data_IF_595678101116
#
_entry.id   IF_595678101116
#
_cell.length_a   1.000
_cell.length_b   1.000
_cell.length_c   1.000
_cell.angle_alpha   90.00
_cell.angle_beta   90.00
_cell.angle_gamma   90.00
#
_symmetry.space_group_name_H-M   'P 1'
#
loop_
_entity.id
_entity.type
_entity.pdbx_description
1 polymer ?
#
# COMPACT_ATOMS: atom_id res chain seq x y z
N UNK A 1 -6.94 -18.60 -4.94
CA UNK A 1 -6.01 -19.86 -4.80
C UNK A 1 -4.78 -19.23 -4.32
N UNK A 2 -3.99 -18.41 -5.23
CA UNK A 2 -2.47 -18.40 -4.56
C UNK A 2 -2.46 -17.15 -3.22
N UNK A 3 -3.67 -16.70 -3.20
CA UNK A 3 -3.58 -15.31 -1.88
C UNK A 3 -4.27 -16.46 -0.68
N UNK A 4 -4.86 -17.38 -0.93
CA UNK A 4 -5.45 -18.61 0.01
C UNK A 4 -4.56 -19.43 0.56
N UNK A 5 -3.34 -19.81 -0.12
CA UNK A 5 -2.66 -20.66 -0.30
C UNK A 5 -1.60 -19.80 0.72
N UNK A 6 -1.39 -18.55 0.20
CA UNK A 6 -0.33 -17.53 1.06
C UNK A 6 -0.60 -17.47 2.79
N UNK A 7 -2.04 -17.24 2.77
CA UNK A 7 -3.07 -17.21 3.76
C UNK A 7 -2.75 -18.75 4.93
N UNK A 8 -3.37 -19.27 4.10
CA UNK A 8 -3.32 -20.56 5.20
C UNK A 8 -1.69 -21.40 5.54
N UNK A 9 -0.60 -21.05 4.87
CA UNK A 9 0.53 -21.78 4.99
C UNK A 9 1.61 -21.04 5.27
N UNK A 10 1.17 -19.45 5.66
CA UNK A 10 2.47 -18.24 5.96
C UNK A 10 3.01 -17.59 5.04
N UNK A 11 3.87 -18.76 3.82
CA UNK A 11 4.51 -18.60 2.22
C UNK A 11 3.73 -19.47 1.42
N UNK A 12 3.92 -18.74 0.06
CA UNK A 12 3.82 -19.83 -1.18
C UNK A 12 4.77 -20.89 -1.44
N UNK A 13 5.67 -21.02 -0.76
CA UNK A 13 6.74 -22.32 -0.81
C UNK A 13 6.05 -23.28 0.05
N UNK A 14 5.75 -23.17 1.68
CA UNK A 14 5.17 -23.87 2.34
C UNK A 14 4.26 -24.61 1.94
N UNK A 15 3.27 -23.50 1.08
CA UNK A 15 1.75 -23.82 0.72
C UNK A 15 1.99 -25.62 -0.32
N UNK A 16 3.36 -25.07 -1.33
CA UNK A 16 3.50 -25.92 -2.15
C UNK A 16 4.49 -26.78 -1.63
N UNK A 17 4.99 -27.33 -0.45
CA UNK A 17 5.18 -28.25 -0.11
C UNK A 17 4.20 -28.91 0.67
N UNK A 18 3.38 -28.70 1.20
CA UNK A 18 2.71 -29.23 2.29
C UNK A 18 0.83 -29.40 1.40
N UNK A 19 0.85 -29.06 -0.16
CA UNK A 19 -0.55 -29.77 -0.50
C UNK A 19 -0.33 -30.89 -1.18
N UNK A 20 -1.28 -31.97 -0.79
CA UNK A 20 -1.34 -33.45 -1.27
C UNK A 20 -1.16 -33.44 -2.62
N UNK A 21 -0.51 -34.01 -3.30
CA UNK A 21 -0.07 -34.03 -4.76
C UNK A 21 1.09 -32.91 -5.51
N UNK A 22 1.55 -32.31 -4.40
CA UNK A 22 2.03 -30.83 -4.67
C UNK A 22 1.63 -29.85 -5.05
N UNK A 23 1.75 -28.49 -5.17
CA UNK A 23 2.04 -27.64 -6.24
C UNK A 23 2.95 -28.00 -7.34
N UNK A 24 2.60 -29.13 -8.19
CA UNK A 24 3.53 -29.56 -8.99
C UNK A 24 4.03 -28.53 -10.15
N UNK A 25 4.93 -28.22 -10.32
CA UNK A 25 5.27 -27.41 -11.27
C UNK A 25 4.79 -28.89 -12.46
N UNK A 26 3.74 -28.85 -13.00
CA UNK A 26 2.75 -29.81 -13.70
C UNK A 26 3.53 -29.08 -15.00
N UNK A 27 4.71 -29.70 -15.61
CA UNK A 27 5.13 -29.33 -16.75
C UNK A 27 5.97 -28.09 -16.74
N UNK A 28 7.64 -28.80 -16.25
CA UNK A 28 8.62 -28.35 -17.29
C UNK A 28 8.52 -28.05 -18.56
N UNK A 29 8.53 -26.38 -18.94
CA UNK A 29 8.19 -26.13 -19.95
C UNK A 29 9.39 -25.72 -20.35
N UNK A 30 9.99 -27.19 -20.74
CA UNK A 30 11.35 -27.15 -21.37
C UNK A 30 11.57 -27.95 -22.80
N UNK A 31 9.84 -28.11 -23.31
CA UNK A 31 10.08 -28.85 -24.44
C UNK A 31 8.67 -28.15 -25.43
N UNK A 32 8.64 -27.89 -27.04
CA UNK A 32 7.67 -27.16 -27.34
C UNK A 32 6.36 -27.74 -26.93
N UNK A 33 6.84 -29.47 -27.10
CA UNK A 33 5.63 -30.22 -27.15
C UNK A 33 4.85 -29.85 -25.87
N UNK A 34 5.60 -29.82 -24.69
CA UNK A 34 4.76 -29.40 -22.82
C UNK A 34 3.62 -28.24 -23.54
N UNK A 35 4.42 -26.88 -23.78
CA UNK A 35 4.10 -25.34 -23.80
C UNK A 35 2.73 -25.72 -25.34
N UNK A 36 2.79 -26.75 -26.03
CA UNK A 36 1.49 -26.84 -26.51
C UNK A 36 0.77 -27.39 -25.70
N UNK A 37 0.70 -28.55 -25.35
CA UNK A 37 -0.03 -29.12 -24.57
C UNK A 37 -0.65 -28.07 -22.93
N UNK A 38 0.05 -27.70 -22.83
CA UNK A 38 -0.44 -26.49 -21.64
C UNK A 38 -1.21 -25.73 -22.27
N UNK A 39 -0.73 -24.95 -23.35
CA UNK A 39 -2.22 -23.99 -24.17
C UNK A 39 -3.31 -24.37 -24.17
N UNK A 40 -3.12 -25.82 -24.84
CA UNK A 40 -4.48 -26.39 -25.68
C UNK A 40 -5.81 -26.75 -24.38
N UNK A 41 -4.51 -27.23 -23.18
CA UNK A 41 -4.96 -27.91 -21.46
C UNK A 41 -6.14 -26.63 -21.24
N UNK A 42 -5.35 -25.01 -21.20
CA UNK A 42 -5.59 -23.86 -20.72
C UNK A 42 -6.99 -23.26 -21.42
N UNK A 43 -6.84 -23.82 -23.05
CA UNK A 43 -8.43 -23.23 -23.87
C UNK A 43 -9.26 -24.20 -23.77
N UNK A 44 -9.12 -25.69 -23.49
CA UNK A 44 -10.18 -26.31 -23.82
C UNK A 44 -11.17 -25.68 -21.93
N UNK A 45 -10.33 -25.31 -21.65
CA UNK A 45 -10.76 -24.97 -19.91
C UNK A 45 -11.57 -23.89 -19.86
N UNK A 46 -11.87 -23.38 -21.40
CA UNK A 46 -12.25 -21.76 -21.30
C UNK A 46 -11.57 -20.85 -21.18
N UNK A 47 -9.98 -20.66 -20.94
CA UNK A 47 -9.57 -19.35 -20.24
C UNK A 47 -9.07 -19.09 -21.76
N UNK A 48 -8.95 -17.54 -21.96
CA UNK A 48 -8.21 -17.26 -23.28
C UNK A 48 -6.83 -16.75 -22.56
N UNK A 49 -6.24 -17.59 -23.80
CA UNK A 49 -4.67 -18.15 -24.33
C UNK A 49 -4.15 -16.77 -24.64
N UNK A 50 -3.98 -15.75 -23.51
CA UNK A 50 -3.47 -14.72 -24.17
C UNK A 50 -1.93 -13.85 -22.89
N UNK A 51 -1.11 -13.52 -22.91
CA UNK A 51 0.50 -12.80 -22.15
C UNK A 51 -0.75 -12.39 -20.87
N UNK A 52 -1.68 -11.53 -21.25
CA UNK A 52 -1.70 -10.47 -20.06
C UNK A 52 -3.24 -11.71 -19.14
N UNK A 53 -4.06 -12.48 -19.34
CA UNK A 53 -4.87 -13.67 -18.81
C UNK A 53 -3.15 -14.23 -18.30
N UNK A 54 -2.73 -15.48 -18.87
CA UNK A 54 -2.01 -15.76 -18.34
C UNK A 54 -1.17 -15.25 -17.12
N UNK A 55 -0.95 -14.04 -16.98
CA UNK A 55 -0.07 -13.40 -15.89
C UNK A 55 -1.32 -13.26 -14.47
N UNK A 56 -2.61 -13.05 -14.92
CA UNK A 56 -3.28 -12.88 -13.65
C UNK A 56 -3.73 -14.29 -13.48
N UNK A 57 -3.60 -15.45 -14.05
CA UNK A 57 -3.30 -16.74 -13.97
C UNK A 57 -2.26 -17.46 -12.97
N UNK A 58 -1.13 -16.67 -12.93
CA UNK A 58 0.02 -16.96 -12.11
C UNK A 58 1.25 -17.56 -13.40
N UNK A 59 0.53 -17.86 -14.57
CA UNK A 59 1.78 -19.05 -15.69
C UNK A 59 2.66 -18.06 -16.17
N UNK A 60 3.36 -17.33 -15.28
CA UNK A 60 4.58 -16.46 -15.76
C UNK A 60 5.79 -17.58 -16.51
N UNK A 61 5.56 -18.74 -15.65
CA UNK A 61 6.58 -19.62 -16.27
C UNK A 61 6.35 -20.19 -18.10
N UNK A 62 4.90 -20.21 -17.94
CA UNK A 62 4.44 -20.88 -19.57
C UNK A 62 4.60 -19.51 -20.44
N UNK A 63 4.59 -18.54 -20.24
CA UNK A 63 4.90 -17.25 -20.93
C UNK A 63 6.20 -17.24 -21.55
N UNK A 64 7.42 -17.50 -20.31
CA UNK A 64 8.55 -17.30 -20.63
C UNK A 64 9.10 -18.15 -21.53
N UNK A 65 7.97 -19.63 -21.07
CA UNK A 65 7.99 -21.03 -22.23
C UNK A 65 8.19 -20.62 -23.70
N UNK A 66 6.91 -20.02 -24.10
CA UNK A 66 6.40 -19.65 -25.25
C UNK A 66 7.37 -18.66 -25.87
N UNK A 67 7.96 -17.66 -25.51
CA UNK A 67 8.62 -16.39 -25.83
C UNK A 67 9.99 -17.58 -26.48
N UNK A 68 10.55 -18.23 -25.36
CA UNK A 68 11.91 -19.03 -25.51
C UNK A 68 11.63 -20.28 -26.90
N UNK A 69 10.70 -21.06 -26.92
CA UNK A 69 10.01 -22.19 -27.61
C UNK A 69 10.09 -21.88 -29.24
N UNK A 70 9.18 -20.53 -28.85
CA UNK A 70 8.54 -20.00 -30.25
C UNK A 70 9.03 -18.63 -30.72
N UNK A 71 9.63 -18.05 -29.58
CA UNK A 71 9.85 -16.30 -30.34
C UNK A 71 8.77 -15.49 -30.12
N UNK A 72 7.20 -15.78 -30.55
CA UNK A 72 5.98 -15.02 -30.06
C UNK A 72 5.06 -15.69 -29.56
N UNK A 73 3.89 -15.27 -28.88
CA UNK A 73 2.57 -16.01 -28.67
C UNK A 73 1.95 -16.28 -29.74
N UNK A 74 2.22 -15.50 -30.75
CA UNK A 74 1.09 -16.00 -31.75
C UNK A 74 1.31 -17.41 -32.70
N UNK A 75 2.55 -17.86 -32.81
CA UNK A 75 3.47 -18.73 -33.24
C UNK A 75 3.35 -19.96 -32.11
N UNK A 76 3.28 -19.94 -31.11
CA UNK A 76 2.73 -20.14 -29.59
C UNK A 76 1.75 -21.11 -29.84
N UNK A 77 0.71 -19.94 -30.19
CA UNK A 77 -0.60 -20.46 -30.24
C UNK A 77 -1.45 -21.24 -31.31
N UNK A 78 -0.76 -21.02 -32.74
CA UNK A 78 -0.97 -21.61 -33.96
C UNK A 78 -0.69 -23.05 -33.62
N UNK A 79 0.78 -23.21 -33.18
CA UNK A 79 1.09 -24.71 -32.97
C UNK A 79 0.80 -25.28 -32.33
N UNK A 80 0.12 -24.99 -31.19
CA UNK A 80 -1.06 -25.31 -30.28
C UNK A 80 -2.59 -25.69 -30.74
N UNK A 81 -2.84 -25.58 -32.20
CA UNK A 81 -4.28 -25.92 -32.63
C UNK A 81 -5.01 -24.85 -31.95
N UNK A 82 -4.49 -23.97 -32.14
CA UNK A 82 -5.04 -22.47 -31.19
C UNK A 82 -5.79 -21.65 -32.70
N UNK A 83 -7.24 -21.41 -32.67
CA UNK A 83 -7.04 -20.43 -34.01
C UNK A 83 -6.58 -19.12 -33.80
N UNK A 84 -6.00 -18.73 -34.88
CA UNK A 84 -5.28 -17.15 -34.54
C UNK A 84 -6.21 -16.00 -34.22
N UNK A 85 -6.20 -16.06 -32.76
CA UNK A 85 -6.94 -14.49 -32.89
C UNK A 85 -7.69 -13.76 -33.70
N UNK A 86 -8.70 -13.28 -33.91
CA UNK A 86 -9.77 -13.41 -34.75
C UNK A 86 -9.06 -11.72 -34.99
N UNK A 87 -8.54 -11.44 -36.11
CA UNK A 87 -7.98 -10.42 -36.63
C UNK A 87 -8.40 -9.31 -36.31
N UNK A 88 -8.00 -8.56 -35.04
CA UNK A 88 -8.33 -7.18 -34.49
C UNK A 88 -9.05 -6.47 -35.79
N UNK A 89 -10.47 -6.12 -35.41
CA UNK A 89 -11.42 -5.70 -36.26
C UNK A 89 -10.53 -4.48 -37.19
N UNK A 90 -10.62 -5.19 -38.72
CA UNK A 90 -9.74 -4.02 -39.61
C UNK A 90 -9.27 -3.22 -38.96
N UNK A 91 -8.40 -3.12 -38.99
CA UNK A 91 -7.70 -2.18 -37.99
C UNK A 91 -7.66 -0.61 -38.66
N UNK A 92 -9.46 0.20 -37.97
CA UNK A 92 -10.24 1.22 -38.68
C UNK A 92 -9.15 1.93 -39.71
N UNK A 93 -9.44 1.77 -41.21
CA UNK A 93 -8.38 2.77 -41.96
C UNK A 93 -8.32 4.06 -41.85
N UNK A 94 -7.62 4.28 -41.09
CA UNK A 94 -7.63 5.91 -41.18
C UNK A 94 -7.39 6.40 -42.64
N UNK A 95 -8.59 6.78 -43.02
CA UNK A 95 -8.97 7.43 -44.78
C UNK A 95 -8.18 8.76 -44.51
N UNK A 96 -7.87 9.42 -43.12
CA UNK A 96 -7.78 11.03 -43.21
C UNK A 96 -6.12 10.85 -43.16
N UNK A 97 -5.63 12.13 -44.10
CA UNK A 97 -4.57 12.49 -44.38
C UNK A 97 -3.99 13.51 -43.70
N UNK A 98 -2.41 13.65 -43.38
CA UNK A 98 -1.67 14.42 -42.51
C UNK A 98 -2.35 15.82 -42.38
N UNK A 99 -2.36 16.50 -43.24
CA UNK A 99 -2.86 17.72 -43.31
C UNK A 99 -4.40 18.31 -42.91
N UNK A 100 -5.33 17.14 -43.78
CA UNK A 100 -6.77 16.78 -42.90
C UNK A 100 -6.57 17.09 -41.09
N UNK A 101 -5.82 15.79 -40.87
CA UNK A 101 -5.76 16.05 -39.38
C UNK A 101 -5.31 17.36 -38.63
N UNK A 102 -4.22 17.90 -39.32
CA UNK A 102 -3.75 19.00 -38.62
C UNK A 102 -4.90 20.34 -38.87
N UNK A 103 -5.09 20.31 -40.18
CA UNK A 103 -6.52 21.13 -39.96
C UNK A 103 -8.04 21.10 -39.31
N UNK A 104 -8.38 19.84 -38.77
CA UNK A 104 -9.26 19.49 -37.76
C UNK A 104 -9.14 19.64 -36.51
N UNK A 105 -7.59 19.40 -36.34
CA UNK A 105 -7.70 19.75 -34.79
C UNK A 105 -7.32 21.43 -34.81
N UNK A 106 -6.89 22.04 -35.37
CA UNK A 106 -6.61 23.81 -35.34
C UNK A 106 -8.21 24.41 -35.40
N UNK A 107 -8.78 23.90 -35.79
CA UNK A 107 -10.57 24.04 -35.86
C UNK A 107 -10.89 23.62 -34.41
N UNK A 108 -10.91 22.75 -34.02
CA UNK A 108 -11.32 21.87 -32.68
C UNK A 108 -10.62 22.57 -31.43
N UNK A 109 -9.16 23.24 -31.96
CA UNK A 109 -8.14 23.99 -30.50
C UNK A 109 -8.82 25.35 -30.70
N UNK A 110 -9.42 26.07 -32.09
CA UNK A 110 -9.81 27.10 -31.93
C UNK A 110 -11.08 27.62 -31.20
N UNK A 111 -12.20 26.53 -31.33
CA UNK A 111 -12.87 26.50 -30.90
C UNK A 111 -13.34 26.11 -29.27
N UNK A 112 -12.00 25.10 -29.03
CA UNK A 112 -11.75 24.83 -27.23
C UNK A 112 -10.50 24.89 -27.03
N UNK A 113 -9.40 25.80 -26.67
CA UNK A 113 -7.80 25.76 -26.60
C UNK A 113 -7.46 24.82 -25.78
N UNK A 114 -8.64 24.62 -24.71
CA UNK A 114 -8.45 23.58 -23.30
C UNK A 114 -8.80 22.12 -23.58
N UNK A 115 -9.32 22.34 -25.03
CA UNK A 115 -10.26 20.43 -25.50
C UNK A 115 -9.24 19.63 -25.18
N UNK A 116 -9.46 18.50 -23.99
CA UNK A 116 -8.30 17.63 -23.73
C UNK A 116 -8.03 16.35 -25.13
N UNK A 117 -7.08 15.59 -24.85
CA UNK A 117 -6.74 14.62 -25.72
C UNK A 117 -7.46 13.45 -26.04
N UNK A 118 -8.53 13.33 -25.00
CA UNK A 118 -9.50 11.99 -24.36
C UNK A 118 -10.67 12.32 -25.41
N UNK A 119 -10.93 13.77 -25.66
CA UNK A 119 -12.18 14.46 -26.19
C UNK A 119 -12.09 14.48 -27.37
N UNK A 120 -10.63 14.27 -27.84
CA UNK A 120 -11.03 14.43 -29.19
C UNK A 120 -11.67 12.82 -30.11
N UNK A 121 -12.40 13.54 -31.36
CA UNK A 121 -12.78 11.98 -31.85
C UNK A 121 -11.81 11.10 -31.96
N UNK A 122 -11.81 9.72 -31.85
CA UNK A 122 -11.31 8.80 -31.66
C UNK A 122 -9.96 8.61 -33.07
N UNK A 123 -10.75 8.77 -34.14
CA UNK A 123 -10.00 8.52 -35.31
C UNK A 123 -9.00 9.88 -35.70
N UNK A 124 -9.51 11.02 -35.05
CA UNK A 124 -8.85 12.39 -35.11
C UNK A 124 -7.82 12.22 -34.69
N UNK A 125 -7.51 11.58 -33.20
CA UNK A 125 -6.66 11.45 -32.23
C UNK A 125 -5.54 10.10 -33.05
N UNK A 126 -5.60 9.21 -33.36
CA UNK A 126 -5.30 8.21 -34.37
C UNK A 126 -4.47 8.66 -35.19
N UNK A 127 -5.15 9.38 -36.37
CA UNK A 127 -4.22 9.78 -37.30
C UNK A 127 -3.28 11.54 -36.79
N UNK A 128 -3.51 11.94 -35.44
CA UNK A 128 -2.50 12.27 -35.16
C UNK A 128 -1.19 11.65 -34.67
N UNK A 129 -1.60 10.51 -34.16
CA UNK A 129 -0.62 9.29 -33.39
C UNK A 129 0.12 9.05 -34.84
N UNK A 130 -0.49 8.53 -36.09
CA UNK A 130 0.04 8.49 -36.93
C UNK A 130 0.71 9.26 -37.84
N UNK A 131 0.31 9.91 -38.32
CA UNK A 131 0.67 11.08 -39.25
C UNK A 131 1.88 12.05 -38.52
N UNK A 132 1.46 12.49 -37.47
CA UNK A 132 2.21 13.40 -36.95
C UNK A 132 3.11 13.16 -35.49
N UNK A 133 2.93 12.08 -35.06
CA UNK A 133 3.54 11.40 -34.22
C UNK A 133 3.18 12.36 -32.95
N UNK A 134 1.45 12.45 -32.64
CA UNK A 134 0.64 12.71 -31.42
C UNK A 134 0.43 13.85 -31.30
N UNK A 135 -0.60 14.23 -30.50
CA UNK A 135 -1.10 15.30 -29.75
C UNK A 135 -0.07 16.78 -29.51
N UNK A 136 0.40 16.01 -28.97
CA UNK A 136 2.33 17.05 -28.58
C UNK A 136 2.62 17.43 -29.68
N UNK A 137 2.48 17.01 -30.83
CA UNK A 137 3.73 17.26 -32.24
C UNK A 137 2.55 17.80 -32.98
N UNK A 138 1.49 17.49 -32.89
CA UNK A 138 0.24 18.15 -33.59
C UNK A 138 0.04 20.08 -32.94
N UNK A 139 0.04 19.89 -31.64
CA UNK A 139 0.13 21.36 -31.11
C UNK A 139 1.38 22.24 -31.35
N UNK A 140 2.08 21.83 -31.44
CA UNK A 140 3.44 22.57 -31.82
C UNK A 140 3.91 22.96 -32.98
N UNK A 141 2.98 22.01 -33.81
CA UNK A 141 3.02 22.01 -35.80
C UNK A 141 1.76 22.96 -36.27
N UNK A 142 1.20 22.82 -35.43
CA UNK A 142 -0.34 24.21 -35.50
C UNK A 142 0.25 25.52 -35.06
N UNK A 143 1.40 25.46 -34.94
CA UNK A 143 1.63 27.09 -33.33
C UNK A 143 0.77 27.22 -32.35
N UNK A 144 0.07 26.50 -31.98
CA UNK A 144 -0.88 27.03 -30.64
C UNK A 144 0.28 26.81 -29.20
N UNK A 145 -0.61 27.84 -28.50
CA UNK A 145 0.55 28.59 -27.95
C UNK A 145 0.21 27.19 -26.32
N UNK A 146 1.88 26.93 -26.04
CA UNK A 146 1.22 25.83 -24.67
C UNK A 146 0.46 26.31 -23.83
N UNK A 147 -0.36 25.47 -23.70
CA UNK A 147 -1.40 25.62 -23.56
C UNK A 147 -0.21 25.43 -21.45
N UNK A 148 -0.39 26.49 -20.36
CA UNK A 148 0.11 26.46 -19.28
C UNK A 148 -1.02 27.25 -18.40
N UNK A 149 -1.01 26.62 -17.69
CA UNK A 149 -2.19 26.78 -16.37
C UNK A 149 -0.90 28.12 -15.52
N UNK A 150 -2.04 29.22 -15.17
CA UNK A 150 -2.00 30.32 -14.52
C UNK A 150 -3.22 30.36 -13.39
N UNK A 151 -2.86 31.08 -12.46
CA UNK A 151 -3.75 32.03 -11.74
C UNK A 151 -4.98 32.27 -11.74
N UNK A 152 -4.92 33.41 -13.00
CA UNK A 152 -5.72 34.30 -13.68
C UNK A 152 -6.53 33.29 -14.32
N UNK A 153 -6.17 32.42 -15.21
CA UNK A 153 -6.94 31.64 -15.89
C UNK A 153 -7.68 29.97 -15.47
N UNK A 154 -6.75 30.19 -14.38
CA UNK A 154 -7.60 29.18 -13.36
C UNK A 154 -8.84 29.62 -12.97
N UNK A 155 -9.02 30.53 -12.24
CA UNK A 155 -10.25 31.50 -12.23
C UNK A 155 -11.14 32.45 -13.25
N UNK A 156 -10.64 32.54 -14.17
CA UNK A 156 -11.67 32.82 -15.60
C UNK A 156 -12.26 31.46 -15.89
N UNK A 157 -11.82 30.01 -15.94
CA UNK A 157 -12.48 28.93 -16.28
C UNK A 157 -13.15 28.77 -15.48
N UNK A 158 -13.06 28.70 -14.07
CA UNK A 158 -14.21 28.52 -12.45
C UNK A 158 -15.16 29.87 -12.90
N UNK A 159 -14.68 30.60 -13.06
CA UNK A 159 -16.07 31.76 -12.99
C UNK A 159 -16.89 31.39 -14.19
N UNK A 160 -16.61 31.17 -15.34
CA UNK A 160 -17.28 30.44 -16.59
C UNK A 160 -18.08 29.14 -16.07
N UNK A 161 -17.91 28.42 -15.45
CA UNK A 161 -18.23 27.36 -14.57
C UNK A 161 -19.02 27.70 -13.69
N UNK A 162 -18.93 28.76 -12.62
CA UNK A 162 -19.91 29.29 -11.72
C UNK A 162 -21.43 29.71 -12.35
N UNK A 163 -21.32 29.49 -13.58
CA UNK A 163 -23.14 29.88 -14.11
C UNK A 163 -23.80 29.02 -13.11
N UNK A 164 -25.55 29.50 -12.99
CA UNK A 164 -25.81 29.18 -11.73
C UNK A 164 -26.17 27.53 -11.99
N UNK A 165 -26.35 26.89 -10.84
CA UNK A 165 -26.83 25.62 -10.95
C UNK A 165 -25.95 23.81 -10.87
N UNK A 166 -24.36 24.66 -11.26
CA UNK A 166 -23.12 23.87 -10.83
C UNK A 166 -22.15 24.04 -9.63
N UNK A 167 -22.42 23.20 -8.57
CA UNK A 167 -21.74 23.12 -8.14
C UNK A 167 -20.16 23.03 -8.20
N UNK A 168 -18.95 23.91 -8.31
CA UNK A 168 -17.91 23.78 -7.99
C UNK A 168 -17.34 22.71 -7.20
N UNK A 169 -17.09 21.55 -7.30
CA UNK A 169 -16.60 21.13 -6.19
C UNK A 169 -15.29 20.20 -7.02
N UNK A 170 -14.69 19.16 -5.87
CA UNK A 170 -13.01 18.31 -6.62
C UNK A 170 -13.98 17.12 -7.27
N UNK A 171 -14.95 16.48 -6.50
CA UNK A 171 -15.77 15.76 -7.56
C UNK A 171 -16.74 16.21 -8.42
N UNK A 172 -17.41 16.92 -8.76
CA UNK A 172 -18.14 17.30 -10.24
C UNK A 172 -16.98 18.06 -10.99
N UNK A 173 -15.73 18.18 -10.78
CA UNK A 173 -14.74 18.65 -11.42
C UNK A 173 -14.49 17.35 -12.06
N UNK A 174 -13.75 16.49 -11.17
CA UNK A 174 -13.34 15.08 -11.52
C UNK A 174 -14.60 14.49 -12.34
N UNK A 175 -15.66 14.03 -12.02
CA UNK A 175 -17.23 13.55 -12.92
C UNK A 175 -17.06 14.47 -14.47
N UNK A 176 -16.68 15.27 -14.21
CA UNK A 176 -16.41 16.62 -15.79
C UNK A 176 -15.38 15.99 -16.32
N UNK A 177 -14.23 14.91 -16.07
CA UNK A 177 -13.37 15.11 -16.46
C UNK A 177 -12.38 16.10 -16.41
N UNK A 178 -11.91 16.99 -15.46
CA UNK A 178 -11.14 18.28 -15.15
C UNK A 178 -10.42 18.10 -14.34
N UNK A 179 -9.87 17.11 -14.05
CA UNK A 179 -8.83 16.78 -13.17
C UNK A 179 -7.51 17.69 -13.14
N UNK A 180 -6.95 17.69 -14.59
CA UNK A 180 -5.86 19.10 -14.61
C UNK A 180 -6.46 20.32 -14.27
N UNK A 181 -8.11 20.60 -14.53
CA UNK A 181 -8.50 22.28 -13.82
C UNK A 181 -8.18 21.97 -12.30
N UNK A 182 -8.11 21.12 -11.47
CA UNK A 182 -8.50 20.17 -10.15
C UNK A 182 -6.84 20.50 -10.05
N UNK A 183 -5.94 20.05 -10.19
CA UNK A 183 -4.58 19.96 -9.83
C UNK A 183 -3.76 21.26 -10.22
N UNK A 184 -4.46 22.36 -11.20
CA UNK A 184 -3.68 23.62 -11.43
C UNK A 184 -4.49 24.77 -10.27
N UNK A 185 -5.66 23.93 -9.86
CA UNK A 185 -6.52 25.07 -8.73
C UNK A 185 -5.42 24.55 -7.23
N UNK A 186 -5.16 23.31 -7.05
CA UNK A 186 -4.07 23.07 -6.00
C UNK A 186 -3.04 24.25 -6.08
N UNK A 187 -2.03 23.87 -7.55
CA UNK A 187 -1.02 24.56 -7.34
C UNK A 187 -1.28 26.21 -7.42
N UNK A 188 -2.29 26.94 -7.94
CA UNK A 188 -2.02 28.25 -8.06
C UNK A 188 -2.47 28.88 -7.42
N UNK A 189 -3.83 28.48 -6.72
CA UNK A 189 -4.82 28.85 -5.97
C UNK A 189 -4.59 28.66 -4.36
N UNK A 190 -4.31 27.28 -4.00
CA UNK A 190 -4.28 26.34 -3.01
C UNK A 190 -5.04 25.78 -2.77
N UNK A 191 -6.28 26.30 -2.49
CA UNK A 191 -7.41 25.17 -2.21
C UNK A 191 -8.80 25.60 -3.47
N UNK A 192 -9.88 24.57 -3.02
CA UNK A 192 -11.27 25.15 -4.20
C UNK A 192 -11.86 25.08 -3.18
N UNK A 193 -11.61 25.66 -2.32
CA UNK A 193 -12.90 26.85 -1.81
C UNK A 193 -12.65 28.23 -2.11
N UNK A 194 -11.27 28.79 -1.83
CA UNK A 194 -10.87 29.73 -2.17
C UNK A 194 -10.76 29.89 -3.85
N UNK A 195 -10.44 29.08 -4.71
CA UNK A 195 -10.03 29.80 -5.94
C UNK A 195 -11.93 29.38 -6.14
N UNK A 196 -13.22 28.78 -5.68
CA UNK A 196 -14.19 29.50 -5.86
C UNK A 196 -14.75 30.63 -5.43
N UNK A 197 -14.26 30.85 -4.00
CA UNK A 197 -14.36 32.22 -3.98
C UNK A 197 -14.65 33.31 -4.62
N UNK A 198 -13.12 32.92 -4.93
CA UNK A 198 -12.35 33.96 -6.07
C UNK A 198 -12.54 34.18 -7.33
N UNK A 199 -13.51 33.57 -8.19
CA UNK A 199 -14.04 32.78 -9.26
C UNK A 199 -14.93 33.64 -9.13
N UNK A 200 -15.81 33.68 -7.79
CA UNK A 200 -17.58 34.18 -8.06
C UNK A 200 -17.25 35.85 -7.84
N UNK A 201 -16.01 36.10 -6.97
CA UNK A 201 -16.22 37.06 -6.94
C UNK A 201 -15.75 38.33 -8.15
N UNK A 202 -14.95 37.43 -8.99
CA UNK A 202 -14.80 37.76 -10.87
C UNK A 202 -16.11 37.78 -11.65
N UNK A 203 -16.83 36.69 -11.33
CA UNK A 203 -17.89 36.54 -12.46
C UNK A 203 -19.58 37.62 -12.48
N UNK A 204 -19.39 38.55 -11.07
CA UNK A 204 -19.91 39.17 -10.47
C UNK A 204 -21.34 38.80 -10.45
N UNK A 205 -21.39 37.88 -10.01
CA UNK A 205 -22.71 37.07 -9.71
C UNK A 205 -23.77 37.66 -8.90
N UNK A 206 -25.01 38.13 -9.09
CA UNK A 206 -25.62 38.99 -7.51
C UNK A 206 -25.70 37.42 -6.56
N UNK A 207 -25.52 38.22 -5.35
CA UNK A 207 -25.80 36.83 -4.23
C UNK A 207 -24.73 36.10 -3.98
N UNK A 208 -23.56 36.06 -4.44
CA UNK A 208 -22.45 35.00 -3.89
C UNK A 208 -21.91 35.22 -2.14
N UNK A 209 -21.88 34.38 -1.51
CA UNK A 209 -21.48 34.72 -0.52
C UNK A 209 -20.27 35.67 -0.14
N UNK A 210 -19.20 35.56 -1.25
CA UNK A 210 -18.23 36.24 -1.05
C UNK A 210 -17.69 37.99 -1.04
N UNK A 211 -19.58 38.72 -1.69
CA UNK A 211 -19.82 39.95 -1.64
C UNK A 211 -19.74 40.23 -0.08
N UNK A 212 -20.59 39.35 0.51
CA UNK A 212 -21.09 39.79 1.55
C UNK A 212 -19.86 39.48 3.25
N UNK A 213 -18.97 38.80 3.02
CA UNK A 213 -18.12 38.88 3.59
C UNK A 213 -16.58 39.83 3.02
N UNK A 214 -16.77 40.16 2.03
CA UNK A 214 -15.77 41.02 1.96
C UNK A 214 -16.40 42.66 2.37
N UNK A 215 -17.09 43.13 2.49
CA UNK A 215 -17.90 43.85 3.23
C UNK A 215 -18.24 43.59 4.38
N UNK A 216 -18.11 42.77 5.58
CA UNK A 216 -18.20 42.59 6.58
C UNK A 216 -17.23 42.69 7.25
N UNK A 217 -16.24 43.63 7.09
CA UNK A 217 -14.90 43.22 8.35
C UNK A 217 -13.76 42.10 8.15
N UNK A 218 -12.95 43.14 8.43
CA UNK A 218 -11.30 42.44 8.76
C UNK A 218 -11.37 42.02 9.85
N UNK A 219 -12.09 40.86 10.25
CA UNK A 219 -11.81 39.94 11.61
C UNK A 219 -10.07 40.10 12.06
N UNK A 220 -9.85 41.11 12.93
CA UNK A 220 -8.65 40.83 13.18
C UNK A 220 -8.14 39.70 14.30
N UNK A 221 -7.16 39.16 13.88
CA UNK A 221 -6.79 38.29 15.08
C UNK A 221 -5.50 39.43 15.49
N UNK A 222 -5.72 39.60 16.51
CA UNK A 222 -5.21 40.55 17.30
C UNK A 222 -5.35 39.86 18.35
N UNK A 223 -3.84 39.18 18.05
CA UNK A 223 -3.56 38.53 19.35
C UNK A 223 -2.19 39.69 20.00
N UNK A 224 -2.64 39.65 21.73
CA UNK A 224 -2.24 40.72 22.05
C UNK A 224 -0.67 41.07 22.63
N UNK A 225 0.33 41.94 21.85
CA UNK A 225 1.77 42.48 22.31
C UNK A 225 2.09 42.66 23.64
N UNK A 226 2.06 41.84 25.08
CA UNK A 226 2.87 41.89 25.90
C UNK A 226 4.46 41.69 25.72
N UNK A 227 4.40 43.26 25.92
CA UNK A 227 5.91 43.86 25.90
C UNK A 227 6.75 43.01 27.14
N UNK A 228 7.95 41.98 26.21
CA UNK A 228 8.30 41.28 27.04
C UNK A 228 10.19 41.39 26.71
N UNK A 229 11.31 42.09 27.67
CA UNK A 229 11.94 42.46 27.78
C UNK A 229 13.01 41.10 26.68
N UNK A 230 14.58 41.91 26.58
CA UNK A 230 15.43 41.15 25.74
C UNK A 230 15.79 39.96 25.99
N UNK A 231 15.32 38.73 25.82
CA UNK A 231 16.20 37.64 25.99
C UNK A 231 16.92 37.13 25.12
N UNK A 232 18.38 36.71 25.72
CA UNK A 232 19.82 36.48 25.23
C UNK A 232 19.58 34.99 24.16
N UNK A 233 20.31 34.78 23.38
CA UNK A 233 20.29 33.92 22.28
C UNK A 233 20.33 32.82 23.20
N UNK A 234 19.65 31.81 23.01
CA UNK A 234 20.14 30.51 23.26
C UNK A 234 21.13 29.79 22.05
N UNK A 235 21.98 29.08 22.75
CA UNK A 235 22.52 28.45 21.02
C UNK A 235 21.83 27.12 20.32
N UNK A 236 21.92 27.34 18.66
CA UNK A 236 21.13 26.49 18.08
C UNK A 236 21.48 25.19 17.62
N UNK A 237 20.69 24.33 18.67
CA UNK A 237 20.09 22.75 18.90
C UNK A 237 20.69 22.10 17.22
N UNK A 238 21.86 21.44 17.22
CA UNK A 238 21.72 20.90 16.09
C UNK A 238 20.34 20.13 15.56
N UNK A 239 20.65 20.36 14.04
CA UNK A 239 19.14 19.92 13.02
C UNK A 239 19.45 18.41 13.06
N UNK A 240 18.84 17.24 13.61
CA UNK A 240 18.76 16.28 13.62
C UNK A 240 18.50 15.71 12.18
N UNK A 241 19.38 14.97 11.26
CA UNK A 241 19.08 14.75 10.04
C UNK A 241 17.87 13.56 9.96
N UNK A 242 16.34 13.51 10.43
CA UNK A 242 15.83 12.17 10.08
C UNK A 242 15.53 11.80 8.47
N UNK A 243 16.57 10.59 8.17
CA UNK A 243 16.39 9.96 6.99
C UNK A 243 15.10 10.06 6.35
N UNK A 244 14.66 9.94 5.22
CA UNK A 244 13.62 9.51 4.06
C UNK A 244 12.55 8.70 4.80
N UNK A 245 12.93 7.58 5.50
CA UNK A 245 12.54 6.08 5.50
C UNK A 245 11.83 6.35 6.72
N UNK A 246 12.00 6.84 8.20
CA UNK A 246 11.91 6.95 9.52
C UNK A 246 9.91 7.52 9.64
N UNK A 247 8.97 7.42 9.16
CA UNK A 247 7.71 8.22 9.71
C UNK A 247 7.20 7.21 10.16
N UNK A 248 6.56 7.03 11.57
CA UNK A 248 5.55 5.93 11.69
C UNK A 248 4.35 6.18 11.28
N UNK A 249 3.54 5.22 10.84
CA UNK A 249 2.39 4.67 10.27
C UNK A 249 1.65 5.44 10.98
N UNK A 250 1.13 6.81 11.30
CA UNK A 250 0.45 7.26 11.98
C UNK A 250 -1.16 7.47 11.15
N UNK A 251 -1.92 6.32 11.09
CA UNK A 251 -3.56 6.46 10.58
C UNK A 251 -3.73 7.99 10.05
N UNK A 252 -3.77 8.26 9.16
CA UNK A 252 -4.30 9.57 8.74
C UNK A 252 -5.23 10.20 9.57
N UNK A 253 -5.40 11.73 9.18
CA UNK A 253 -6.01 12.62 10.18
C UNK A 253 -7.71 12.04 10.20
N UNK A 254 -8.35 11.39 8.96
CA UNK A 254 -9.49 10.80 9.27
C UNK A 254 -9.54 9.54 10.47
N UNK A 255 -8.78 8.80 10.97
CA UNK A 255 -8.92 7.84 12.14
C UNK A 255 -9.70 8.24 13.54
N UNK A 256 -8.97 9.83 13.68
CA UNK A 256 -9.25 10.57 15.16
C UNK A 256 -10.55 10.71 14.97
N UNK A 257 -11.43 11.28 13.87
CA UNK A 257 -12.68 11.70 13.62
C UNK A 257 -13.50 10.46 13.67
N UNK A 258 -12.96 9.47 12.91
CA UNK A 258 -13.89 8.28 12.89
C UNK A 258 -14.18 7.79 14.67
N UNK A 259 -12.99 7.35 15.26
CA UNK A 259 -13.16 7.24 16.24
C UNK A 259 -13.84 8.21 17.10
N UNK A 260 -14.06 9.74 17.19
CA UNK A 260 -14.74 10.63 17.57
C UNK A 260 -16.16 10.51 17.53
N UNK A 261 -15.90 9.91 15.97
CA UNK A 261 -17.65 9.71 15.69
C UNK A 261 -18.13 8.03 16.42
N UNK A 262 -17.34 7.24 15.99
CA UNK A 262 -18.40 6.12 16.80
C UNK A 262 -18.72 6.33 18.23
N UNK A 263 -17.65 6.98 18.78
CA UNK A 263 -17.85 7.14 20.48
C UNK A 263 -19.27 8.21 21.04
N UNK A 264 -19.21 9.06 19.90
CA UNK A 264 -20.31 10.12 19.70
C UNK A 264 -21.88 9.52 19.07
N UNK A 265 -21.54 8.65 18.42
CA UNK A 265 -22.70 7.58 18.12
C UNK A 265 -23.07 6.53 19.29
N UNK A 266 -21.87 5.77 20.06
CA UNK A 266 -22.45 5.03 21.07
C UNK A 266 -23.31 5.70 21.99
N UNK A 267 -22.68 6.75 22.70
CA UNK A 267 -23.45 8.04 23.54
C UNK A 267 -24.88 8.26 23.14
N UNK A 268 -25.15 7.84 22.03
CA UNK A 268 -26.61 8.59 21.39
C UNK A 268 -27.51 7.29 21.40
N UNK A 269 -26.90 6.76 21.56
CA UNK A 269 -27.72 4.93 21.51
C UNK A 269 -27.68 5.23 19.41
N UNK A 270 -27.15 5.13 19.11
CA UNK A 270 -26.94 5.47 17.66
C UNK A 270 -26.32 4.15 16.95
N UNK A 271 -26.95 3.96 15.84
CA UNK A 271 -25.85 2.80 15.39
C UNK A 271 -24.68 3.52 14.42
N UNK A 272 -23.58 2.49 13.83
CA UNK A 272 -22.26 2.47 13.55
C UNK A 272 -22.76 3.87 12.17
N UNK A 273 -21.21 4.90 12.81
CA UNK A 273 -21.14 5.86 11.85
C UNK A 273 -20.97 5.56 9.94
N UNK A 274 -21.29 6.21 9.34
CA UNK A 274 -21.13 6.14 7.61
C UNK A 274 -19.81 5.87 7.69
N UNK A 275 -19.35 4.57 6.75
CA UNK A 275 -18.02 4.39 6.17
C UNK A 275 -17.40 3.43 7.36
N UNK A 276 -18.12 3.10 8.86
CA UNK A 276 -17.61 2.00 9.70
C UNK A 276 -17.10 0.71 8.59
N UNK A 277 -17.85 0.35 7.78
CA UNK A 277 -17.68 -0.88 6.85
C UNK A 277 -16.47 -0.74 6.45
N UNK A 278 -15.28 0.44 5.88
CA UNK A 278 -14.68 0.57 4.85
C UNK A 278 -13.66 1.17 5.37
N UNK A 279 -13.70 1.60 6.47
CA UNK A 279 -12.44 2.23 7.84
C UNK A 279 -12.15 1.24 8.60
N UNK A 280 -12.60 0.71 8.60
CA UNK A 280 -12.62 -0.44 9.87
C UNK A 280 -11.26 -1.69 9.08
N UNK A 281 -11.71 -2.13 8.06
CA UNK A 281 -11.04 -3.10 7.31
C UNK A 281 -9.65 -2.19 6.72
N UNK A 282 -10.01 -1.11 6.34
CA UNK A 282 -8.37 0.08 5.65
C UNK A 282 -7.57 0.12 6.86
N UNK A 283 -8.02 -0.04 8.24
CA UNK A 283 -7.06 0.44 9.18
C UNK A 283 -6.48 -0.94 9.74
N UNK A 284 -6.98 -1.72 9.68
CA UNK A 284 -6.64 -3.38 9.89
C UNK A 284 -5.48 -3.64 8.74
N UNK A 285 -5.92 -3.41 7.80
CA UNK A 285 -4.87 -3.57 6.37
C UNK A 285 -4.00 -2.24 6.46
N UNK A 286 -4.14 -1.67 7.11
CA UNK A 286 -2.68 -0.70 7.41
C UNK A 286 -2.18 -0.73 8.39
N UNK A 287 -2.01 -1.30 9.31
CA UNK A 287 -1.61 -2.32 10.81
C UNK A 287 -1.96 -1.50 11.90
N UNK A 288 -2.93 -1.03 11.75
CA UNK A 288 -3.91 -0.30 12.76
C UNK A 288 -4.16 -1.15 13.81
N UNK A 289 -3.69 -2.26 13.80
CA UNK A 289 -4.51 -3.42 14.71
C UNK A 289 -4.83 -2.55 16.00
N UNK A 290 -3.88 -2.32 16.95
CA UNK A 290 -4.17 -2.02 18.12
C UNK A 290 -5.25 -0.32 18.61
N UNK A 291 -5.32 0.53 17.42
CA UNK A 291 -5.97 1.45 17.43
C UNK A 291 -7.50 0.92 17.22
N UNK A 292 -7.89 -0.08 16.58
CA UNK A 292 -8.97 -0.48 15.93
C UNK A 292 -9.63 -1.34 17.69
N UNK A 293 -8.42 -2.30 17.92
CA UNK A 293 -8.71 -3.01 19.37
C UNK A 293 -9.28 -1.97 20.32
N UNK A 294 -8.73 -0.65 20.59
CA UNK A 294 -9.11 0.27 21.32
C UNK A 294 -10.23 0.91 21.33
N UNK A 295 -11.14 0.50 20.22
CA UNK A 295 -12.20 1.22 20.00
C UNK A 295 -13.12 -0.26 20.19
N UNK A 296 -12.75 -1.10 20.64
CA UNK A 296 -13.42 -3.04 20.20
C UNK A 296 -14.77 -2.67 21.03
N UNK A 297 -14.77 -2.34 22.22
CA UNK A 297 -15.96 -2.43 22.86
C UNK A 297 -17.58 -1.35 22.46
N UNK A 298 -16.69 -0.28 21.53
CA UNK A 298 -17.51 0.72 20.90
C UNK A 298 -18.12 0.15 19.93
N UNK A 299 -17.90 -0.27 19.16
CA UNK A 299 -17.95 -1.13 17.64
C UNK A 299 -18.36 -2.51 18.20
N UNK A 300 -18.14 -2.94 19.35
CA UNK A 300 -19.33 -4.08 19.56
C UNK A 300 -20.40 -4.07 19.80
N UNK A 301 -21.01 -2.68 20.79
CA UNK A 301 -21.79 -1.97 21.37
C UNK A 301 -22.99 -1.61 19.93
N UNK A 302 -22.20 -0.89 19.23
CA UNK A 302 -22.72 -0.30 17.75
C UNK A 302 -23.18 -1.59 17.11
N UNK A 303 -22.34 -2.55 16.80
CA UNK A 303 -22.45 -3.70 15.87
C UNK A 303 -23.65 -4.32 16.02
N UNK A 304 -23.77 -4.84 17.69
CA UNK A 304 -24.95 -5.75 18.64
C UNK A 304 -26.34 -4.72 18.20
N UNK A 305 -26.61 -3.43 18.26
CA UNK A 305 -27.90 -2.59 18.31
C UNK A 305 -27.83 -2.80 16.51
N UNK A 306 -26.89 -2.70 15.76
CA UNK A 306 -27.37 -3.02 14.30
C UNK A 306 -27.86 -4.19 14.33
N UNK A 307 -27.16 -4.90 14.63
CA UNK A 307 -28.06 -6.46 14.38
C UNK A 307 -28.97 -7.02 15.00
N UNK A 308 -29.23 -6.29 16.26
CA UNK A 308 -30.88 -6.71 16.81
C UNK A 308 -31.21 -5.83 15.72
N UNK A 309 -31.57 -4.63 14.75
CA UNK A 309 -32.59 -3.46 13.75
C UNK A 309 -32.23 -4.70 12.55
N UNK A 310 -31.83 -5.88 13.01
CA UNK A 310 -31.28 -6.62 10.89
C UNK A 310 -32.11 -8.04 11.71
N UNK A 311 -32.21 -8.14 12.49
CA UNK A 311 -32.97 -9.55 13.02
C UNK A 311 -34.00 -9.51 12.62
N UNK A 312 -34.62 -11.10 11.80
CA UNK A 312 -35.92 -11.29 11.10
C UNK A 312 -35.62 -10.45 9.96
N UNK A 313 -35.23 -9.36 9.49
CA UNK A 313 -34.96 -8.73 8.04
C UNK A 313 -34.32 -9.51 6.90
N UNK A 314 -34.90 -9.61 5.76
CA UNK A 314 -34.17 -10.97 4.69
C UNK A 314 -33.05 -10.46 4.15
N UNK A 315 -31.90 -11.05 4.48
CA UNK A 315 -30.45 -11.00 4.21
C UNK A 315 -30.36 -9.87 3.36
N UNK A 316 -29.59 -8.91 3.27
CA UNK A 316 -29.30 -8.05 2.23
C UNK A 316 -27.65 -7.52 2.36
N UNK A 317 -27.24 -6.87 1.23
CA UNK A 317 -25.68 -6.20 1.54
C UNK A 317 -25.54 -5.45 2.96
N UNK A 318 -25.95 -5.00 3.64
CA UNK A 318 -26.05 -5.25 4.97
C UNK A 318 -25.66 -5.87 5.93
N UNK A 319 -26.32 -7.27 5.73
CA UNK A 319 -25.74 -8.26 6.32
C UNK A 319 -24.47 -8.79 6.44
N UNK A 320 -24.35 -8.76 5.01
CA UNK A 320 -22.72 -9.42 4.56
C UNK A 320 -21.67 -8.29 4.76
N UNK A 321 -21.69 -7.02 5.10
CA UNK A 321 -21.03 -6.02 5.72
C UNK A 321 -21.09 -5.70 7.00
N UNK A 322 -21.80 -6.54 8.00
CA UNK A 322 -21.91 -6.51 8.97
C UNK A 322 -21.15 -7.80 9.83
N UNK A 323 -21.20 -9.49 8.98
CA UNK A 323 -20.44 -10.03 9.11
C UNK A 323 -18.99 -9.88 9.03
N UNK A 324 -18.84 -8.89 7.59
CA UNK A 324 -17.48 -8.78 7.37
C UNK A 324 -16.61 -7.64 8.48
N UNK A 325 -17.48 -7.00 9.29
CA UNK A 325 -16.93 -5.73 10.38
C UNK A 325 -16.58 -6.85 11.80
N UNK A 326 -17.83 -7.86 11.61
CA UNK A 326 -17.77 -8.61 12.75
C UNK A 326 -16.64 -9.34 12.69
N UNK A 327 -15.99 -10.30 12.09
CA UNK A 327 -14.90 -10.70 11.66
C UNK A 327 -13.92 -10.27 11.55
N UNK A 328 -13.72 -9.18 11.35
CA UNK A 328 -12.85 -8.36 11.31
C UNK A 328 -12.19 -7.81 12.55
N UNK A 329 -13.27 -7.70 13.82
CA UNK A 329 -12.91 -7.32 15.31
C UNK A 329 -12.22 -8.79 15.79
N UNK A 330 -12.66 -9.91 15.27
CA UNK A 330 -12.26 -10.98 15.75
C UNK A 330 -10.86 -11.22 15.69
N UNK A 331 -10.47 -10.89 14.45
CA UNK A 331 -9.17 -10.69 13.98
C UNK A 331 -8.26 -10.04 14.79
N UNK A 332 -8.98 -8.65 15.10
CA UNK A 332 -7.77 -7.94 15.74
C UNK A 332 -8.04 -8.59 17.39
N UNK A 333 -8.50 -9.90 17.81
CA UNK A 333 -8.58 -9.65 18.98
C UNK A 333 -9.40 -9.00 19.85
N UNK A 334 -10.45 -8.28 19.29
CA UNK A 334 -11.71 -8.19 19.98
C UNK A 334 -12.60 -9.20 20.58
N UNK A 335 -13.22 -8.94 22.04
CA UNK A 335 -13.78 -10.06 22.25
C UNK A 335 -15.52 -9.86 21.71
N UNK A 336 -15.78 -10.66 20.86
CA UNK A 336 -17.01 -10.54 20.14
C UNK A 336 -17.78 -11.27 21.03
N UNK A 337 -19.18 -11.12 21.25
CA UNK A 337 -20.19 -11.59 21.80
C UNK A 337 -20.68 -12.83 21.43
N UNK A 338 -20.77 -14.20 21.72
CA UNK A 338 -20.99 -15.30 21.10
C UNK A 338 -22.28 -15.08 19.95
N UNK A 339 -23.69 -14.71 20.42
CA UNK A 339 -24.37 -14.30 19.73
C UNK A 339 -24.74 -13.35 18.74
N UNK A 340 -23.42 -12.74 18.95
CA UNK A 340 -23.30 -11.22 17.57
C UNK A 340 -22.39 -11.93 16.58
N UNK A 341 -21.32 -13.08 16.85
CA UNK A 341 -20.72 -13.93 15.63
C UNK A 341 -21.63 -15.42 15.72
N UNK A 342 -22.52 -15.47 16.05
CA UNK A 342 -23.61 -16.59 15.22
C UNK A 342 -24.35 -15.66 14.29
N UNK A 343 -24.88 -15.06 14.79
CA UNK A 343 -25.64 -14.09 13.60
C UNK A 343 -24.72 -13.86 12.44
N UNK A 344 -23.80 -13.20 12.92
CA UNK A 344 -22.81 -13.11 11.30
C UNK A 344 -22.47 -14.20 10.58
N UNK A 345 -22.17 -15.40 11.28
CA UNK A 345 -22.00 -16.69 10.46
C UNK A 345 -23.41 -17.14 9.80
N UNK A 346 -24.51 -16.89 10.47
CA UNK A 346 -25.55 -17.35 9.56
C UNK A 346 -25.99 -16.18 8.68
N UNK A 347 -25.44 -15.20 8.41
CA UNK A 347 -25.90 -14.58 7.44
C UNK A 347 -25.40 -14.93 6.06
N UNK A 348 -24.11 -14.97 7.06
CA UNK A 348 -23.22 -15.31 5.55
C UNK A 348 -23.21 -16.19 4.69
N UNK A 349 -24.01 -17.81 5.59
CA UNK A 349 -24.93 -18.78 5.18
C UNK A 349 -25.69 -18.85 4.52
N UNK A 350 -26.31 -17.31 4.82
CA UNK A 350 -27.98 -17.47 4.00
C UNK A 350 -28.07 -16.98 3.04
N UNK A 351 -26.55 -16.02 2.53
CA UNK A 351 -26.96 -15.27 1.80
C UNK A 351 -25.86 -15.99 0.51
N UNK A 352 -26.96 -16.72 -0.32
CA UNK A 352 -26.69 -17.60 -1.55
C UNK A 352 -25.89 -17.02 -2.46
N UNK A 353 -24.96 -17.29 -3.72
CA UNK A 353 -24.05 -17.08 -3.44
C UNK A 353 -23.69 -15.30 -3.31
N UNK A 354 -23.20 -14.80 -2.52
CA UNK A 354 -22.84 -13.06 -2.81
C UNK A 354 -22.29 -12.81 -4.13
N UNK A 355 -22.07 -12.09 -5.23
CA UNK A 355 -21.42 -11.83 -5.82
C UNK A 355 -20.18 -12.28 -5.87
N UNK A 356 -19.46 -13.54 -6.49
CA UNK A 356 -18.28 -14.31 -6.18
C UNK A 356 -17.29 -13.55 -5.79
N UNK A 357 -17.17 -12.25 -6.36
CA UNK A 357 -15.92 -11.19 -5.84
C UNK A 357 -16.06 -10.43 -4.16
N UNK A 358 -17.00 -10.15 -3.91
CA UNK A 358 -17.49 -9.67 -2.61
C UNK A 358 -17.18 -10.31 -1.64
N UNK A 359 -17.47 -11.78 -1.71
CA UNK A 359 -16.90 -13.09 -1.02
C UNK A 359 -15.88 -13.17 -0.89
N UNK A 360 -15.34 -13.50 -2.02
CA UNK A 360 -13.60 -14.20 -2.05
C UNK A 360 -13.01 -12.85 -1.63
N UNK A 361 -12.94 -11.52 -2.02
CA UNK A 361 -12.75 -10.10 -1.41
C UNK A 361 -12.57 -10.25 0.16
N UNK A 362 -13.79 -10.37 0.23
CA UNK A 362 -13.82 -10.41 2.05
C UNK A 362 -13.11 -11.52 2.47
N UNK A 363 -13.37 -12.80 2.37
CA UNK A 363 -12.66 -13.63 2.82
C UNK A 363 -11.16 -13.71 2.61
N UNK A 364 -10.77 -13.07 1.71
CA UNK A 364 -9.56 -13.40 1.54
C UNK A 364 -8.59 -11.61 2.70
N UNK A 365 -9.42 -10.74 2.25
CA UNK A 365 -8.76 -9.75 3.27
C UNK A 365 -8.83 -9.92 4.78
N UNK A 366 -10.13 -10.95 5.37
CA UNK A 366 -10.28 -11.39 7.16
C UNK A 366 -9.14 -12.30 6.92
N UNK A 367 -8.86 -13.10 5.85
CA UNK A 367 -7.99 -14.32 5.85
C UNK A 367 -6.52 -13.58 6.20
N UNK A 368 -6.08 -12.58 5.26
CA UNK A 368 -5.08 -11.88 5.24
C UNK A 368 -4.35 -11.10 6.88
N UNK A 369 -5.83 -10.58 7.01
CA UNK A 369 -5.82 -9.35 8.50
C UNK A 369 -5.24 -10.89 10.05
N UNK A 370 -6.29 -11.98 9.87
CA UNK A 370 -5.85 -13.04 10.64
C UNK A 370 -4.36 -13.40 10.60
N UNK A 371 -3.73 -13.88 9.31
CA UNK A 371 -2.89 -14.11 9.59
C UNK A 371 -1.57 -13.23 9.44
N UNK A 372 -1.85 -12.26 9.40
CA UNK A 372 -1.30 -10.82 10.07
C UNK A 372 -1.21 -10.77 11.70
N UNK A 373 -2.54 -10.74 11.75
CA UNK A 373 -2.40 -10.54 13.57
C UNK A 373 -1.64 -11.73 14.10
N UNK A 374 -1.97 -13.33 13.97
CA UNK A 374 -0.92 -14.24 14.43
C UNK A 374 0.28 -14.00 14.22
N UNK A 375 0.94 -13.27 12.94
CA UNK A 375 2.15 -13.38 12.64
C UNK A 375 2.51 -12.08 13.94
N UNK A 376 2.03 -10.72 13.90
CA UNK A 376 2.09 -9.84 14.72
C UNK A 376 2.19 -10.29 16.09
N UNK A 377 1.11 -11.44 16.93
CA UNK A 377 1.46 -11.98 18.17
C UNK A 377 2.29 -12.53 18.39
N UNK A 378 2.82 -13.68 17.44
CA UNK A 378 4.01 -14.17 17.83
C UNK A 378 5.20 -13.34 17.58
N UNK A 379 5.36 -12.59 16.68
CA UNK A 379 6.42 -11.67 16.91
C UNK A 379 6.49 -10.65 18.17
N UNK A 380 5.29 -10.29 19.05
CA UNK A 380 5.62 -9.35 20.30
C UNK A 380 5.93 -10.76 21.05
N UNK A 381 5.49 -11.75 21.23
CA UNK A 381 6.19 -12.85 22.09
C UNK A 381 7.39 -13.34 22.09
N UNK A 382 7.78 -13.21 20.90
CA UNK A 382 9.52 -13.34 20.94
C UNK A 382 10.03 -12.13 20.99
N UNK A 383 9.80 -10.71 21.22
CA UNK A 383 10.51 -9.89 21.46
C UNK A 383 10.44 -9.82 22.96
N UNK A 384 9.50 -10.07 23.52
CA UNK A 384 9.34 -10.32 24.93
C UNK A 384 10.22 -11.48 25.86
N UNK A 385 10.40 -12.54 25.05
CA UNK A 385 11.08 -13.64 25.34
C UNK A 385 12.93 -12.93 25.05
N UNK A 386 12.94 -12.36 23.86
CA UNK A 386 14.12 -11.59 23.49
C UNK A 386 14.45 -10.60 25.23
N UNK A 387 14.12 -9.71 25.37
CA UNK A 387 13.68 -8.69 26.20
C UNK A 387 14.00 -9.56 28.29
N UNK A 388 12.96 -10.97 27.81
CA UNK A 388 13.25 -11.62 29.29
C UNK A 388 14.94 -12.18 29.53
N UNK A 389 15.07 -12.60 28.01
CA UNK A 389 16.43 -13.14 27.96
C UNK A 389 17.42 -12.27 28.38
N UNK A 390 17.41 -11.08 27.82
CA UNK A 390 18.20 -9.48 27.51
C UNK A 390 18.39 -9.44 29.66
N UNK A 391 17.50 -9.33 30.37
CA UNK A 391 17.23 -8.94 31.52
C UNK A 391 17.64 -10.23 31.91
N UNK A 392 17.75 -11.01 31.80
CA UNK A 392 18.24 -12.65 32.27
C UNK A 392 19.76 -12.38 32.40
N UNK A 393 20.52 -11.93 31.21
CA UNK A 393 22.01 -11.68 31.02
C UNK A 393 22.36 -10.91 31.49
N UNK A 394 21.72 -9.89 31.87
CA UNK A 394 21.98 -8.13 32.47
C UNK A 394 22.43 -8.49 34.02
N UNK A 395 21.07 -9.48 34.81
CA UNK A 395 21.69 -10.30 35.83
C UNK A 395 22.23 -10.85 36.23
N UNK A 396 22.91 -11.77 35.24
CA UNK A 396 24.02 -12.84 35.69
C UNK A 396 24.94 -11.97 35.11
N UNK A 397 25.33 -11.13 34.43
CA UNK A 397 26.90 -9.97 34.14
C UNK A 397 26.34 -9.22 35.23
N UNK A 398 25.70 -8.16 35.82
CA UNK A 398 25.30 -7.03 36.43
C UNK A 398 25.64 -7.44 37.76
N UNK A 399 25.41 -9.12 38.46
CA UNK A 399 26.68 -9.19 39.44
C UNK A 399 28.03 -9.42 39.53
N UNK A 400 28.66 -9.59 37.95
CA UNK A 400 29.93 -9.88 38.16
C UNK A 400 30.95 -8.08 37.85
N UNK A 401 30.27 -7.12 38.12
CA UNK A 401 30.90 -6.30 37.03
C UNK A 401 30.63 -5.05 38.08
N UNK A 402 31.57 -5.08 39.43
CA UNK A 402 31.78 -3.95 40.26
C UNK A 402 32.91 -3.15 39.84
N UNK A 403 33.21 -1.68 39.49
CA UNK A 403 34.20 -0.93 38.68
C UNK A 403 35.81 -1.76 39.25
N UNK A 404 36.06 -2.23 40.16
CA UNK A 404 37.14 -2.36 40.45
C UNK A 404 37.81 -3.52 40.08
N UNK A 405 36.92 -4.55 39.67
CA UNK A 405 37.52 -5.88 39.60
C UNK A 405 37.31 -5.76 38.34
N UNK A 406 37.31 -5.14 37.19
CA UNK A 406 37.47 -5.09 35.61
C UNK A 406 38.81 -5.04 35.21
N UNK A 407 39.82 -4.25 35.88
CA UNK A 407 41.15 -4.61 35.80
C UNK A 407 42.10 -5.82 35.92
N UNK A 408 41.73 -6.30 37.47
CA UNK A 408 42.40 -7.92 37.75
C UNK A 408 41.77 -8.51 37.23
N UNK A 409 40.11 -8.99 36.67
CA UNK A 409 40.26 -10.09 35.49
C UNK A 409 40.06 -9.63 33.84
N UNK A 410 40.80 -8.56 33.69
CA UNK A 410 41.25 -8.22 32.44
C UNK A 410 42.33 -8.62 31.90
N UNK A 411 43.06 -8.92 33.32
CA UNK A 411 44.56 -8.91 33.25
C UNK A 411 45.08 -10.44 33.58
N UNK A 412 43.64 -11.17 34.00
CA UNK A 412 44.17 -12.78 34.42
C UNK A 412 43.59 -13.45 33.08
N UNK A 413 42.48 -12.47 32.31
CA UNK A 413 42.30 -13.24 31.15
C UNK A 413 43.03 -13.03 30.04
N UNK A 414 43.91 -12.25 30.07
CA UNK A 414 44.53 -11.83 28.98
C UNK A 414 45.98 -12.83 29.33
N UNK A 415 46.64 -13.05 30.63
CA UNK A 415 47.47 -14.14 31.20
C UNK A 415 46.96 -15.46 30.28
N UNK A 416 45.45 -16.12 31.22
CA UNK A 416 44.61 -17.40 30.45
C UNK A 416 45.11 -17.57 29.52
N UNK A 417 45.14 -16.45 28.10
CA UNK A 417 45.44 -16.38 26.91
C UNK A 417 46.81 -16.63 26.36
N UNK A 418 47.56 -15.96 27.07
CA UNK A 418 48.81 -15.71 26.22
C UNK A 418 49.90 -17.09 26.98
N UNK A 419 49.63 -17.47 28.30
CA UNK A 419 50.30 -18.91 28.82
C UNK A 419 50.04 -20.12 28.52
N UNK A 420 48.95 -20.37 27.52
CA UNK A 420 48.86 -21.66 26.37
C UNK A 420 48.77 -22.72 27.51
N UNK A 421 48.46 -22.65 28.25
CA UNK A 421 48.28 -24.32 28.97
C UNK A 421 46.51 -24.21 29.82
N UNK A 422 45.46 -24.72 28.81
CA UNK A 422 44.43 -25.24 29.18
C UNK A 422 44.75 -27.09 29.83
N UNK A 423 45.07 -27.02 30.45
CA UNK A 423 45.20 -27.94 31.18
C UNK A 423 43.61 -28.41 31.70
N UNK A 424 42.75 -29.33 31.11
CA UNK A 424 42.33 -30.41 31.60
C UNK A 424 41.44 -29.19 32.56
N UNK A 425 40.09 -29.09 32.22
CA UNK A 425 38.43 -28.60 32.44
C UNK A 425 37.74 -28.03 31.20
N UNK A 426 36.47 -29.35 31.36
CA UNK A 426 35.15 -28.89 30.47
C UNK A 426 35.03 -27.57 30.53
N UNK A 427 35.11 -26.91 29.74
CA UNK A 427 33.64 -25.37 29.24
C UNK A 427 32.87 -25.90 28.56
N UNK A 428 31.80 -26.22 28.25
CA UNK A 428 30.83 -26.22 27.08
C UNK A 428 30.88 -25.51 26.36
N UNK A 429 30.95 -25.73 24.69
CA UNK A 429 31.06 -25.15 23.81
C UNK A 429 29.91 -23.70 23.89
N UNK A 430 30.22 -22.72 23.84
CA UNK A 430 29.22 -21.46 23.39
C UNK A 430 28.94 -21.55 22.14
N UNK A 431 27.63 -21.81 22.00
CA UNK A 431 27.03 -21.86 20.45
C UNK A 431 27.63 -20.53 19.92
N UNK A 432 27.54 -20.72 18.39
CA UNK A 432 28.03 -19.66 17.71
C UNK A 432 27.46 -18.43 17.49
N UNK A 433 25.91 -17.91 18.31
CA UNK A 433 25.29 -16.95 18.59
C UNK A 433 26.25 -16.26 19.60
N UNK A 434 26.22 -16.82 20.47
CA UNK A 434 27.49 -16.23 21.82
C UNK A 434 28.29 -15.95 20.99
N UNK A 435 29.20 -16.79 20.33
CA UNK A 435 30.37 -16.24 19.90
C UNK A 435 30.28 -15.30 18.83
N UNK A 436 29.03 -14.69 18.07
CA UNK A 436 29.16 -13.53 17.30
C UNK A 436 28.65 -12.29 18.15
N UNK A 437 27.47 -12.61 19.21
CA UNK A 437 27.57 -11.60 20.46
C UNK A 437 28.71 -10.95 20.90
N UNK A 438 30.18 -11.79 21.49
CA UNK A 438 31.00 -11.60 21.91
C UNK A 438 31.83 -10.68 20.86
N UNK A 439 32.18 -11.18 19.41
CA UNK A 439 32.69 -9.89 18.45
C UNK A 439 32.34 -9.09 18.18
N UNK A 440 30.68 -8.66 18.32
CA UNK A 440 29.94 -7.80 18.51
C UNK A 440 30.08 -6.54 19.44
N UNK A 441 30.00 -7.26 20.95
CA UNK A 441 30.60 -6.28 22.08
C UNK A 441 32.17 -6.23 21.79
N UNK A 442 32.61 -6.78 21.41
CA UNK A 442 34.39 -6.41 21.05
C UNK A 442 34.34 -5.72 19.95
N UNK A 443 33.64 -5.55 18.86
CA UNK A 443 33.88 -4.11 17.52
C UNK A 443 33.52 -3.21 18.04
N UNK A 444 32.31 -2.62 19.05
CA UNK A 444 31.84 -1.38 19.40
C UNK A 444 32.73 -0.96 20.04
N UNK A 445 33.57 -0.90 20.75
CA UNK A 445 34.40 -0.54 21.89
C UNK A 445 36.02 -0.82 21.85
N UNK A 446 36.85 -1.00 20.69
CA UNK A 446 38.24 -1.14 20.41
C UNK A 446 38.49 -1.10 19.52
N UNK A 447 38.48 0.04 18.54
CA UNK A 447 38.71 0.77 17.70
C UNK A 447 40.42 0.70 17.86
N UNK A 448 41.53 0.54 17.03
CA UNK A 448 42.60 0.30 16.82
C UNK A 448 43.53 -0.99 17.44
N UNK A 449 43.35 -1.75 18.28
CA UNK A 449 44.45 -2.51 18.63
C UNK A 449 44.52 -3.42 17.58
N UNK A 450 45.96 -4.10 17.68
CA UNK A 450 46.93 -5.00 16.64
C UNK A 450 46.01 -6.32 16.95
N UNK A 451 44.97 -6.81 18.10
CA UNK A 451 44.41 -8.04 17.83
C UNK A 451 43.55 -8.38 17.46
N UNK A 452 42.92 -7.15 16.43
CA UNK A 452 41.74 -7.37 16.13
C UNK A 452 42.62 -7.70 14.57
N UNK A 453 43.74 -7.37 13.97
CA UNK A 453 43.87 -8.44 12.65
C UNK A 453 43.81 -10.10 12.71
N UNK A 454 44.55 -10.22 14.26
CA UNK A 454 44.33 -11.75 14.58
C UNK A 454 43.11 -12.46 14.76
N UNK A 455 42.65 -11.68 15.20
CA UNK A 455 40.94 -12.40 15.09
C UNK A 455 39.91 -12.16 13.64
N UNK A 456 40.56 -11.15 12.83
CA UNK A 456 40.08 -11.03 11.07
C UNK A 456 41.06 -12.71 10.41
N UNK A 457 42.36 -12.69 10.61
CA UNK A 457 42.77 -13.70 10.16
C UNK A 457 42.48 -15.54 10.86
N UNK A 458 41.74 -15.39 12.05
CA UNK A 458 41.18 -17.07 12.51
C UNK A 458 39.64 -16.68 11.55
N UNK A 459 39.08 -15.65 11.68
CA UNK A 459 37.78 -15.79 10.94
C UNK A 459 37.56 -16.28 9.23
N UNK A 460 39.11 -15.69 8.86
CA UNK A 460 39.43 -15.97 7.18
C UNK A 460 39.43 -17.72 7.41
N UNK A 461 40.68 -18.13 8.15
CA UNK A 461 40.71 -19.24 8.13
C UNK A 461 39.17 -20.73 8.83
N UNK A 462 38.54 -19.87 9.43
CA UNK A 462 37.69 -20.89 9.96
C UNK A 462 37.04 -21.01 8.84
N UNK A 463 36.87 -20.39 7.42
CA UNK A 463 35.89 -20.45 6.48
C UNK A 463 36.27 -20.89 5.41
N UNK A 464 37.65 -21.37 5.18
CA UNK A 464 38.37 -21.94 4.90
C UNK A 464 38.51 -23.26 4.95
N UNK A 465 38.34 -23.81 6.58
CA UNK A 465 38.08 -25.26 6.98
C UNK A 465 36.85 -25.91 6.75
N UNK A 466 36.07 -25.20 6.12
CA UNK A 466 35.05 -25.95 5.84
C UNK A 466 34.55 -26.42 3.77
N UNK A 467 34.93 -28.02 3.45
CA UNK A 467 34.76 -28.40 2.77
C UNK A 467 33.53 -28.87 2.70
N UNK A 468 32.17 -28.39 1.95
CA UNK A 468 31.42 -29.44 1.85
C UNK A 468 29.65 -28.74 2.61
N UNK A 469 29.52 -27.95 2.37
CA UNK A 469 27.83 -27.76 2.58
C UNK A 469 27.25 -26.87 1.77
N UNK A 470 26.78 -27.01 0.34
CA UNK A 470 25.54 -27.29 -0.41
C UNK A 470 24.57 -27.42 0.00
N UNK A 471 23.67 -26.82 0.75
CA UNK A 471 22.21 -27.08 0.02
C UNK A 471 21.42 -25.37 1.22
#
# INVERSE_FOLDING_TARGET
>A
MVELAIAWFGNLAVARQRMPGGWRRDADYETKASVRAALARLHAAGQLVTPRRLRLLGEEQLIRAVYRHFGNFARARTAAGLAPRQPAPARHVVTMTRDEALEQYRTLMAADPMRRADTLPPHLRRALRLHVGGISHARRECDLPKFRWNRERVLAVLAEYARPGHAITTLSLNRSGRDDLVNAIYRHVGSIVEARAEAFALADIPGSPGRAAAAGGRVSTRHGSLRSAPRRPTPKQPKRKVGPNERPNNPEPGWAAFRAACESAARRGAGPPPGTTRIVPEAILAGAHRDVAGLGDVLVELLSRRADLLDGAAPREDHVMMAGLVNALECTGVDVPPLLGRRARAWIETVAPPPTFMRTVLLARLAAAHAMSRAAAKRASAQELLRERERKLENLFGWVISRRRRKAHHAAWLRLIQDGELRGGRIAPLEPIELLWAARIRYQYLDGHPAAEVAARLAVDFRRKRPGTQT
#
